data_IF_936900950926
#
_entry.id   IF_936900950926
#
_cell.length_a   1.000
_cell.length_b   1.000
_cell.length_c   1.000
_cell.angle_alpha   90.00
_cell.angle_beta   90.00
_cell.angle_gamma   90.00
#
_symmetry.space_group_name_H-M   'P 1'
#
loop_
_entity.id
_entity.type
_entity.pdbx_description
1 polymer ?
#
# COMPACT_ATOMS: atom_id res chain seq x y z
N UNK A 1 -11.41 -2.15 4.15
CA UNK A 1 -11.93 -0.85 4.36
C UNK A 1 -11.26 0.51 4.39
N UNK A 2 -9.89 0.60 4.15
CA UNK A 2 -9.12 1.58 4.25
C UNK A 2 -9.33 2.03 2.85
N UNK A 3 -8.88 1.27 2.20
CA UNK A 3 -8.69 1.68 0.57
C UNK A 3 -9.82 1.94 -0.10
N UNK A 4 -11.09 2.00 0.59
CA UNK A 4 -12.35 2.55 -0.27
C UNK A 4 -12.53 3.71 -0.09
N UNK A 5 -12.28 3.95 1.71
CA UNK A 5 -12.26 5.49 2.77
C UNK A 5 -11.10 6.05 1.55
N UNK A 6 -10.05 6.29 1.16
CA UNK A 6 -8.79 6.40 0.18
C UNK A 6 -9.53 7.09 -0.70
N UNK A 7 -10.17 5.93 -1.91
CA UNK A 7 -10.57 6.48 -2.61
C UNK A 7 -12.15 7.63 -2.95
N UNK A 8 -13.21 7.15 -2.14
CA UNK A 8 -13.91 8.28 -1.58
C UNK A 8 -13.90 9.69 -1.65
N UNK A 9 -12.74 9.30 -0.39
CA UNK A 9 -12.08 10.82 -0.08
C UNK A 9 -11.28 11.66 -1.22
N UNK A 10 -10.63 10.89 -2.07
CA UNK A 10 -9.78 11.28 -3.18
C UNK A 10 -11.17 11.99 -4.42
N UNK A 11 -11.58 10.67 -4.76
CA UNK A 11 -13.13 10.99 -5.26
C UNK A 11 -13.62 12.58 -5.06
N UNK A 12 -14.03 12.91 -3.52
CA UNK A 12 -14.65 14.31 -3.31
C UNK A 12 -13.61 15.29 -3.12
N UNK A 13 -12.46 15.01 -3.26
CA UNK A 13 -11.60 15.69 -3.66
C UNK A 13 -11.23 16.34 -4.74
N UNK A 14 -12.00 15.72 -5.78
CA UNK A 14 -12.02 15.77 -7.76
C UNK A 14 -10.33 15.94 -8.31
N UNK A 15 -10.03 14.51 -7.63
CA UNK A 15 -9.10 14.29 -8.11
C UNK A 15 -8.95 13.77 -9.60
N UNK A 16 -8.46 13.54 -10.58
CA UNK A 16 -8.39 12.82 -11.83
C UNK A 16 -8.67 11.82 -11.93
N UNK A 17 -7.62 11.04 -10.95
CA UNK A 17 -7.30 9.66 -11.32
C UNK A 17 -7.44 8.72 -9.37
N UNK A 18 -8.01 7.67 -9.66
CA UNK A 18 -7.11 6.48 -8.09
C UNK A 18 -6.36 6.53 -7.69
N UNK A 19 -5.90 7.17 -6.68
CA UNK A 19 -4.36 7.09 -5.59
C UNK A 19 -4.04 5.99 -5.60
N UNK A 20 -4.78 5.08 -5.18
CA UNK A 20 -4.37 3.34 -5.34
C UNK A 20 -3.79 2.93 -6.72
N UNK A 21 -2.97 2.20 -6.30
CA UNK A 21 -2.15 1.65 -7.81
C UNK A 21 -2.31 0.18 -7.90
N UNK A 22 -2.21 -0.63 -6.41
CA UNK A 22 -1.91 -1.79 -6.35
C UNK A 22 -2.21 -1.63 -4.63
N UNK A 23 -2.33 -3.53 -4.58
CA UNK A 23 -2.04 -3.99 -2.62
C UNK A 23 -1.42 -4.94 -2.97
N UNK A 24 -0.54 -5.08 -2.01
CA UNK A 24 0.43 -5.92 -1.58
C UNK A 24 -0.28 -7.09 -0.66
N UNK A 25 -0.66 -8.67 -0.73
CA UNK A 25 -1.13 -8.96 0.26
C UNK A 25 -0.60 -10.67 0.40
N UNK A 26 0.30 -10.85 1.00
CA UNK A 26 0.95 -12.42 0.98
C UNK A 26 0.20 -13.50 0.93
N UNK A 27 -0.81 -13.13 2.06
CA UNK A 27 -1.96 -14.55 2.08
C UNK A 27 -2.60 -14.66 1.37
N UNK A 28 -3.07 -14.31 -0.07
CA UNK A 28 -3.53 -14.51 -0.95
C UNK A 28 -3.07 -14.92 -2.19
N UNK A 29 -3.55 -15.50 -3.29
CA UNK A 29 -2.93 -15.54 -5.03
C UNK A 29 -3.49 -14.59 -5.53
N UNK A 30 -2.96 -14.12 -6.55
CA UNK A 30 -2.79 -12.93 -7.02
C UNK A 30 -4.51 -12.92 -7.54
N UNK A 31 -5.22 -12.03 -7.44
CA UNK A 31 -6.34 -11.69 -7.90
C UNK A 31 -6.38 -9.91 -7.80
N UNK A 32 -7.67 -9.67 -8.46
CA UNK A 32 -8.41 -8.61 -8.22
C UNK A 32 -9.29 -8.38 -7.32
N UNK A 33 -8.87 -6.89 -6.44
CA UNK A 33 -10.45 -7.21 -5.96
C UNK A 33 -11.19 -5.76 -6.07
N UNK A 34 -12.65 -5.51 -6.29
CA UNK A 34 -13.74 -4.34 -6.33
C UNK A 34 -13.28 -3.68 -5.53
N UNK A 35 -13.82 -2.25 -5.83
CA UNK A 35 -13.61 -1.11 -5.21
C UNK A 35 -14.91 -0.09 -6.03
N UNK A 36 -15.15 0.97 -5.43
CA UNK A 36 -15.56 1.97 -6.41
C UNK A 36 -15.10 3.37 -5.96
N UNK A 37 -15.01 4.24 -7.41
CA UNK A 37 -14.44 5.19 -7.86
C UNK A 37 -16.10 6.15 -8.02
N UNK A 38 -16.19 7.00 -7.29
CA UNK A 38 -17.57 7.39 -7.38
C UNK A 38 -18.63 6.49 -7.32
N UNK A 39 -19.41 6.86 -8.36
CA UNK A 39 -20.54 5.68 -8.70
C UNK A 39 -19.95 4.50 -9.80
N UNK A 40 -18.44 4.86 -10.19
CA UNK A 40 -18.01 3.87 -11.26
C UNK A 40 -17.10 2.74 -10.23
N UNK A 41 -17.17 1.31 -11.33
CA UNK A 41 -16.29 0.22 -10.46
C UNK A 41 -15.40 0.12 -10.92
N UNK A 42 -14.46 -0.12 -9.99
CA UNK A 42 -12.31 -0.38 -10.28
C UNK A 42 -12.15 -1.42 -9.86
N UNK A 43 -11.43 -2.27 -10.73
CA UNK A 43 -10.68 -3.21 -10.27
C UNK A 43 -8.92 -2.82 -9.98
N UNK A 44 -8.67 -3.02 -8.26
CA UNK A 44 -7.15 -3.10 -7.59
C UNK A 44 -6.80 -4.36 -7.96
N UNK A 45 -5.43 -4.64 -8.89
CA UNK A 45 -4.65 -6.11 -8.51
C UNK A 45 -4.19 -5.67 -7.45
N UNK A 46 -4.35 -7.26 -6.48
CA UNK A 46 -3.62 -7.57 -5.25
C UNK A 46 -2.44 -8.79 -5.85
N UNK A 47 -1.43 -8.30 -5.39
CA UNK A 47 -0.40 -9.03 -5.73
C UNK A 47 -0.32 -9.78 -4.16
N UNK A 48 0.90 -11.14 -4.42
CA UNK A 48 1.39 -11.65 -3.43
C UNK A 48 2.90 -10.99 -2.69
N UNK A 49 3.59 -10.25 -3.60
CA UNK A 49 4.60 -9.86 -3.56
C UNK A 49 5.09 -8.91 -3.92
N UNK A 50 6.71 -7.96 -3.42
CA UNK A 50 7.14 -6.51 -3.91
C UNK A 50 6.97 -7.06 -4.97
N UNK A 51 6.70 -7.75 -6.32
CA UNK A 51 6.69 -7.47 -7.49
C UNK A 51 6.04 -6.51 -8.05
N UNK A 52 4.86 -5.88 -7.25
CA UNK A 52 4.01 -4.66 -7.31
C UNK A 52 5.06 -3.22 -7.73
N UNK A 53 6.05 -3.43 -6.72
CA UNK A 53 6.72 -2.59 -6.91
C UNK A 53 7.37 -2.10 -8.37
N UNK A 54 8.10 -2.87 -9.30
CA UNK A 54 8.53 -2.91 -10.29
C UNK A 54 7.46 -3.04 -11.12
N UNK A 55 6.20 -3.77 -11.33
CA UNK A 55 5.11 -3.59 -11.94
C UNK A 55 4.50 -2.09 -11.89
N UNK A 56 4.91 -1.08 -10.79
CA UNK A 56 4.49 0.10 -10.78
C UNK A 56 5.04 0.79 -10.44
N UNK A 57 6.03 1.49 -11.45
CA UNK A 57 7.56 2.21 -10.96
C UNK A 57 6.79 3.91 -10.44
N UNK A 58 5.81 4.36 -11.11
CA UNK A 58 5.45 5.46 -10.60
C UNK A 58 5.08 5.88 -9.04
N UNK A 59 4.60 4.50 -8.41
CA UNK A 59 4.30 4.65 -7.06
C UNK A 59 5.74 5.02 -6.25
N UNK A 60 5.22 6.35 -5.09
CA UNK A 60 6.02 6.69 -4.42
C UNK A 60 5.95 6.87 -2.97
N UNK A 61 4.01 5.70 -2.62
CA UNK A 61 4.16 6.18 -1.46
C UNK A 61 3.55 4.64 -0.90
N UNK A 62 4.04 3.67 0.46
CA UNK A 62 3.45 2.81 0.92
C UNK A 62 2.45 3.03 1.97
N UNK A 63 1.47 2.29 2.49
CA UNK A 63 0.82 2.29 3.26
C UNK A 63 1.16 1.31 3.93
N UNK A 64 1.43 1.38 4.82
CA UNK A 64 1.91 -0.84 5.70
C UNK A 64 1.08 -0.61 6.95
N UNK A 65 -0.37 -1.45 6.48
CA UNK A 65 -1.00 -2.32 7.41
C UNK A 65 -0.56 -3.54 7.95
N UNK A 66 1.02 -3.94 8.20
CA UNK A 66 1.43 -5.29 8.59
C UNK A 66 1.20 -5.08 9.55
N UNK A 67 1.30 -5.95 10.60
CA UNK A 67 1.41 -6.31 11.85
C UNK A 67 2.83 -6.48 12.49
N UNK A 68 2.31 -8.12 12.48
CA UNK A 68 4.34 -8.69 12.98
C UNK A 68 5.44 -8.66 12.13
N UNK A 69 4.95 -8.50 10.85
CA UNK A 69 5.57 -8.64 9.82
C UNK A 69 6.14 -6.39 9.21
N UNK A 70 5.65 -5.87 9.90
CA UNK A 70 6.12 -4.16 9.61
C UNK A 70 7.17 -4.36 9.27
N UNK A 71 8.38 -4.29 10.52
CA UNK A 71 9.35 -4.20 10.27
C UNK A 71 10.42 -4.45 8.97
N UNK A 72 10.19 -6.26 8.80
CA UNK A 72 10.78 -6.86 7.45
C UNK A 72 10.01 -6.72 6.06
N UNK A 73 9.18 -5.78 6.19
CA UNK A 73 8.35 -5.67 5.18
C UNK A 73 8.79 -4.04 4.92
N UNK A 74 8.86 -3.65 5.65
CA UNK A 74 9.60 -1.88 5.68
C UNK A 74 10.84 -1.95 4.78
N UNK A 75 11.60 -2.64 5.91
CA UNK A 75 12.83 -2.52 5.23
C UNK A 75 13.37 -3.33 3.71
N UNK A 76 12.34 -4.05 3.52
CA UNK A 76 12.46 -4.73 1.75
C UNK A 76 11.86 -3.14 1.34
N UNK A 77 10.59 -2.33 1.74
CA UNK A 77 10.70 -1.44 0.60
C UNK A 77 11.32 -0.15 0.78
N UNK A 78 12.28 0.32 1.78
CA UNK A 78 13.35 1.06 1.86
C UNK A 78 14.05 0.77 0.87
N UNK A 79 14.66 -0.54 0.55
CA UNK A 79 15.67 -1.09 -0.83
C UNK A 79 15.05 -0.54 -1.89
N UNK A 80 13.83 -0.19 -2.28
CA UNK A 80 13.18 0.56 -3.84
C UNK A 80 13.73 1.97 -3.73
N UNK A 81 14.10 2.49 -4.44
CA UNK A 81 14.39 4.00 -5.11
C UNK A 81 12.86 4.63 -5.21
N UNK A 82 12.39 4.17 -6.11
CA UNK A 82 10.86 4.62 -6.44
C UNK A 82 9.72 4.99 -5.16
N UNK A 83 10.17 4.05 -4.10
CA UNK A 83 9.74 4.78 -2.59
C UNK A 83 10.06 5.86 -2.08
N UNK A 84 10.06 6.90 -1.92
CA UNK A 84 9.74 8.04 -1.24
C UNK A 84 9.44 8.17 0.19
N UNK A 85 8.33 7.52 0.61
CA UNK A 85 7.28 7.62 2.34
C UNK A 85 6.77 6.32 2.09
N UNK A 86 6.97 5.74 3.80
CA UNK A 86 6.22 4.95 4.23
C UNK A 86 5.80 4.89 5.61
N UNK A 87 4.41 4.98 5.11
CA UNK A 87 3.79 5.42 6.67
C UNK A 87 2.79 4.01 7.01
N UNK A 88 3.56 3.83 8.21
CA UNK A 88 3.35 2.34 9.37
C UNK A 88 2.03 2.86 9.71
N UNK A 89 0.90 1.92 9.88
CA UNK A 89 -0.21 1.92 10.64
C UNK A 89 -0.20 0.84 11.98
N UNK A 90 1.10 0.19 12.06
CA UNK A 90 1.22 -0.67 13.04
C UNK A 90 1.60 0.22 14.76
N UNK A 91 0.65 -0.41 15.67
CA UNK A 91 0.96 0.08 16.77
C UNK A 91 1.94 -1.09 17.67
N UNK A 92 2.73 -1.06 18.61
CA UNK A 92 3.28 -2.16 18.96
C UNK A 92 4.65 -2.45 18.73
N UNK A 93 5.54 -1.97 17.74
CA UNK A 93 6.83 -2.18 17.03
C UNK A 93 7.19 -2.31 17.75
N UNK A 94 8.31 -3.37 18.12
CA UNK A 94 9.80 -2.99 19.87
C UNK A 94 10.65 -1.96 19.19
N UNK A 95 10.60 -1.33 20.58
CA UNK A 95 11.55 -0.05 20.14
C UNK A 95 13.21 0.04 19.46
N UNK A 96 13.68 -1.09 19.87
CA UNK A 96 15.07 -1.23 18.61
C UNK A 96 14.78 -1.31 16.95
N UNK A 97 13.72 -2.40 16.94
CA UNK A 97 13.11 -1.95 15.32
C UNK A 97 12.60 -0.37 14.84
N UNK A 98 12.28 0.18 15.97
CA UNK A 98 11.37 1.25 15.05
C UNK A 98 12.81 1.89 15.27
N UNK A 99 13.82 2.04 15.57
CA UNK A 99 15.11 2.71 15.66
C UNK A 99 15.96 2.34 14.45
N UNK A 100 16.07 1.08 14.50
CA UNK A 100 16.69 0.89 12.75
C UNK A 100 15.75 0.99 11.37
N UNK A 101 14.49 1.48 11.83
CA UNK A 101 13.31 2.13 10.59
C UNK A 101 13.83 3.30 10.42
N UNK A 102 14.48 4.71 11.62
CA UNK A 102 14.59 5.61 11.27
C UNK A 102 15.77 5.97 10.67
#
# INVERSE_FOLDING_TARGET
MAIQGMLDFDYSCKRARAPVAAMIYPYSGHHVQKFYWGTCETLLPVYTSEEAVKKRPYVNVVVNFASSSVYSSTMKRLGYESIKAIASITEGVPEHQAREIL
#
